data_IF_122335132319
#
_entry.id   IF_122335132319
#
_cell.length_a   1.000
_cell.length_b   1.000
_cell.length_c   1.000
_cell.angle_alpha   90.00
_cell.angle_beta   90.00
_cell.angle_gamma   90.00
#
_symmetry.space_group_name_H-M   'P 1'
#
loop_
_entity.id
_entity.type
_entity.pdbx_description
1 polymer ?
#
# COMPACT_ATOMS: atom_id res chain seq x y z
N UNK A 1 -29.64 15.47 34.44
CA UNK A 1 -30.28 14.67 33.31
C UNK A 1 -29.16 14.99 32.26
N UNK A 2 -28.58 13.83 31.67
CA UNK A 2 -28.25 14.10 30.33
C UNK A 2 -28.64 15.28 29.34
N UNK A 3 -28.24 16.23 28.73
CA UNK A 3 -28.89 17.01 27.45
C UNK A 3 -28.47 16.33 26.05
N UNK A 4 -29.30 16.50 25.54
CA UNK A 4 -29.15 16.02 23.85
C UNK A 4 -27.68 16.17 23.00
N UNK A 5 -27.35 17.45 23.51
CA UNK A 5 -25.75 17.74 23.27
C UNK A 5 -24.35 16.90 23.98
N UNK A 6 -24.72 16.20 25.17
CA UNK A 6 -23.92 15.42 25.93
C UNK A 6 -24.00 14.03 24.76
N UNK A 7 -25.58 13.62 24.83
CA UNK A 7 -25.97 12.58 24.05
C UNK A 7 -25.30 12.73 22.76
N UNK A 8 -25.44 13.36 21.97
CA UNK A 8 -25.17 13.86 20.53
C UNK A 8 -22.87 13.57 20.80
N UNK A 9 -22.70 14.34 21.37
CA UNK A 9 -21.09 14.34 21.70
C UNK A 9 -20.47 12.76 22.28
N UNK A 10 -21.48 11.56 22.95
CA UNK A 10 -20.56 10.68 23.08
C UNK A 10 -21.61 9.65 21.85
N UNK A 11 -21.87 9.73 21.18
CA UNK A 11 -22.52 9.15 19.98
C UNK A 11 -21.12 9.53 19.05
N UNK A 12 -20.90 10.56 18.45
CA UNK A 12 -20.07 11.08 17.44
C UNK A 12 -18.81 10.38 18.36
N UNK A 13 -18.01 10.37 19.53
CA UNK A 13 -16.78 10.08 20.25
C UNK A 13 -16.92 8.40 20.15
N UNK A 14 -18.11 7.72 20.29
CA UNK A 14 -18.19 5.91 20.33
C UNK A 14 -18.21 6.12 18.41
N UNK A 15 -18.63 6.55 17.78
CA UNK A 15 -18.23 6.24 16.23
C UNK A 15 -16.90 6.49 16.07
N UNK A 16 -16.55 7.39 16.13
CA UNK A 16 -14.98 7.66 15.56
C UNK A 16 -13.79 7.09 17.10
N UNK A 17 -13.85 6.87 17.72
CA UNK A 17 -13.62 5.42 18.57
C UNK A 17 -13.33 4.53 17.74
N UNK A 18 -14.47 4.10 17.57
CA UNK A 18 -14.71 2.42 16.94
C UNK A 18 -13.92 2.62 15.98
N UNK A 19 -13.44 3.33 15.25
CA UNK A 19 -13.15 3.36 13.58
C UNK A 19 -11.31 4.07 13.89
N UNK A 20 -10.90 4.46 15.10
CA UNK A 20 -9.46 4.52 15.24
C UNK A 20 -8.60 3.53 14.86
N UNK A 21 -7.57 3.46 14.02
CA UNK A 21 -7.03 2.18 13.10
C UNK A 21 -6.11 1.37 14.61
N UNK A 22 -5.96 1.70 15.69
CA UNK A 22 -5.21 0.87 16.57
C UNK A 22 -6.93 -0.33 17.13
N UNK A 23 -7.62 0.16 17.39
CA UNK A 23 -8.90 -0.04 17.54
C UNK A 23 -9.70 -0.76 16.98
N UNK A 24 -9.35 -0.84 15.71
CA UNK A 24 -10.11 -1.58 14.41
C UNK A 24 -9.29 -2.93 13.80
N UNK A 25 -8.25 -2.83 14.56
CA UNK A 25 -7.11 -3.85 14.04
C UNK A 25 -7.43 -4.89 15.14
N UNK A 26 -7.51 -4.46 16.30
CA UNK A 26 -8.01 -4.90 18.06
C UNK A 26 -9.23 -6.06 17.51
N UNK A 27 -10.03 -5.27 17.02
CA UNK A 27 -11.19 -5.79 16.21
C UNK A 27 -11.23 -7.00 15.75
N UNK A 28 -10.39 -6.70 14.65
CA UNK A 28 -10.55 -7.58 13.63
C UNK A 28 -9.72 -8.65 13.36
N UNK A 29 -8.25 -8.69 14.58
CA UNK A 29 -7.08 -9.76 14.46
C UNK A 29 -7.29 -9.51 15.77
N UNK A 30 -7.69 -11.63 16.97
CA UNK A 30 -7.40 -11.54 17.49
C UNK A 30 -6.37 -12.94 17.63
N UNK A 31 -5.90 -13.03 19.14
CA UNK A 31 -4.91 -14.45 18.98
C UNK A 31 -5.08 -14.48 20.49
N UNK A 32 -5.64 -16.11 20.16
CA UNK A 32 -5.83 -17.10 20.62
C UNK A 32 -4.23 -17.82 21.87
N UNK A 33 -4.06 -17.00 22.67
CA UNK A 33 -2.79 -17.35 23.23
C UNK A 33 -2.19 -18.79 23.44
N UNK A 34 -3.55 -19.80 24.33
CA UNK A 34 -3.02 -20.73 24.89
C UNK A 34 -2.91 -21.71 22.96
N UNK A 35 -3.62 -21.35 21.80
CA UNK A 35 -3.13 -22.16 21.07
C UNK A 35 -2.37 -21.52 20.10
N UNK A 36 -2.19 -20.38 20.10
CA UNK A 36 -1.21 -19.63 19.30
C UNK A 36 -1.81 -19.05 17.62
N UNK A 37 -3.08 -19.08 17.78
CA UNK A 37 -3.96 -18.97 16.31
C UNK A 37 -4.24 -17.39 16.43
N UNK A 38 -3.97 -17.26 15.15
CA UNK A 38 -4.01 -15.84 14.69
C UNK A 38 -5.53 -15.93 14.26
N UNK A 39 -6.25 -15.13 14.50
CA UNK A 39 -8.01 -15.20 13.98
C UNK A 39 -8.32 -13.63 13.33
N UNK A 40 -8.75 -13.68 12.04
CA UNK A 40 -9.11 -12.83 11.19
C UNK A 40 -10.51 -13.52 10.73
N UNK A 41 -11.41 -12.87 10.62
CA UNK A 41 -12.87 -12.49 10.07
C UNK A 41 -13.58 -14.07 8.88
N UNK A 42 -12.66 -14.24 8.21
CA UNK A 42 -12.34 -15.23 7.43
C UNK A 42 -11.20 -16.23 6.86
N UNK A 43 -10.04 -15.97 8.19
CA UNK A 43 -9.05 -17.37 8.25
C UNK A 43 -8.65 -17.07 9.27
N UNK A 44 -7.86 -18.28 9.74
CA UNK A 44 -6.88 -18.79 11.08
C UNK A 44 -5.57 -19.00 10.91
N UNK A 45 -4.70 -18.56 11.33
CA UNK A 45 -3.61 -18.72 11.07
C UNK A 45 -2.68 -19.47 12.31
N UNK A 46 -2.31 -20.73 12.67
CA UNK A 46 -1.47 -21.06 13.59
C UNK A 46 0.14 -20.51 13.55
N UNK A 47 0.40 -19.86 14.39
CA UNK A 47 1.71 -18.98 14.23
C UNK A 47 2.57 -19.48 14.84
N UNK A 48 2.24 -20.68 15.29
CA UNK A 48 3.57 -22.06 15.39
C UNK A 48 4.39 -22.31 14.33
N UNK A 49 3.63 -22.46 13.11
CA UNK A 49 4.26 -22.42 11.90
C UNK A 49 4.91 -21.60 10.82
N UNK A 50 4.95 -20.25 11.84
CA UNK A 50 4.93 -19.28 11.24
C UNK A 50 6.71 -18.54 11.84
N UNK A 51 7.66 -18.35 11.33
CA UNK A 51 8.88 -18.18 11.52
C UNK A 51 9.12 -16.36 11.47
N UNK A 52 8.97 -16.04 10.65
CA UNK A 52 8.45 -14.57 10.92
C UNK A 52 7.39 -14.06 10.50
N UNK A 53 6.80 -12.72 11.02
CA UNK A 53 5.62 -11.94 10.93
C UNK A 53 6.51 -10.28 10.27
N UNK A 54 5.99 -10.47 9.05
CA UNK A 54 6.57 -9.26 8.00
C UNK A 54 5.39 -7.95 8.37
N UNK A 55 5.35 -6.91 9.03
CA UNK A 55 4.59 -6.18 8.46
C UNK A 55 5.04 -4.46 7.82
N UNK A 56 4.25 -4.64 7.08
CA UNK A 56 4.79 -3.72 5.89
C UNK A 56 3.30 -2.37 5.88
N UNK A 57 2.90 -1.29 5.20
CA UNK A 57 2.02 -0.60 5.27
C UNK A 57 2.12 0.96 5.04
N UNK A 58 0.79 1.49 4.66
CA UNK A 58 1.49 2.90 4.46
C UNK A 58 -0.49 3.65 4.35
N UNK A 59 -0.40 5.06 5.24
CA UNK A 59 -1.33 5.59 5.31
C UNK A 59 -1.57 6.30 6.66
N UNK A 60 -2.56 7.28 6.63
CA UNK A 60 -2.45 8.11 7.94
C UNK A 60 -2.55 7.17 9.07
N UNK A 61 -3.64 6.43 8.85
CA UNK A 61 -3.94 5.38 10.06
C UNK A 61 -3.01 4.42 10.64
N UNK A 62 -1.80 4.13 9.13
CA UNK A 62 -1.34 2.72 9.53
C UNK A 62 -0.38 2.47 10.84
N UNK A 63 0.10 3.76 11.09
CA UNK A 63 1.07 3.74 12.45
C UNK A 63 0.12 3.28 13.09
N UNK A 64 -0.98 3.81 13.83
CA UNK A 64 -2.09 2.80 15.10
C UNK A 64 -2.58 1.47 14.18
N UNK A 65 -2.36 1.10 13.30
CA UNK A 65 -2.93 0.04 12.69
C UNK A 65 -1.72 -1.06 13.21
N UNK A 66 -0.52 -0.62 13.04
CA UNK A 66 0.63 -1.22 13.58
C UNK A 66 0.66 -1.39 14.91
N UNK A 67 0.74 -0.44 15.43
CA UNK A 67 0.48 -0.42 17.54
C UNK A 67 -0.94 -1.42 17.98
N UNK A 68 -1.77 -1.65 16.96
CA UNK A 68 -3.09 -2.26 17.61
C UNK A 68 -2.60 -3.48 17.33
N UNK A 69 -1.44 -3.83 16.20
CA UNK A 69 -1.40 -5.26 15.42
C UNK A 69 -0.66 -5.75 17.05
N UNK A 70 0.94 -4.77 16.91
CA UNK A 70 1.67 -5.27 18.13
C UNK A 70 0.85 -5.80 19.56
N UNK A 71 -0.08 -4.50 19.86
CA UNK A 71 -1.01 -5.25 20.89
C UNK A 71 -1.60 -6.43 21.01
N UNK A 72 -2.19 -7.09 19.65
CA UNK A 72 -2.71 -8.37 19.64
C UNK A 72 -1.39 -9.59 19.70
N UNK A 73 -0.25 -9.34 18.85
CA UNK A 73 0.77 -10.24 19.19
C UNK A 73 1.90 -10.49 20.40
N UNK A 74 1.48 -8.95 21.18
CA UNK A 74 2.29 -9.54 22.61
C UNK A 74 1.62 -10.09 23.27
N UNK A 75 0.16 -10.41 23.39
CA UNK A 75 -0.39 -11.66 24.03
C UNK A 75 0.24 -12.76 24.39
N UNK A 76 1.09 -13.24 23.47
CA UNK A 76 1.57 -14.41 23.39
C UNK A 76 3.14 -14.18 23.35
N UNK A 77 4.02 -14.63 24.60
CA UNK A 77 5.54 -13.96 24.74
C UNK A 77 6.41 -14.85 23.31
N UNK A 78 7.08 -14.20 22.66
CA UNK A 78 7.98 -14.87 21.71
C UNK A 78 7.32 -14.47 20.53
N UNK A 79 5.69 -14.26 20.13
CA UNK A 79 5.31 -13.83 19.00
C UNK A 79 5.82 -12.45 18.35
N UNK A 80 5.61 -11.72 19.42
CA UNK A 80 6.39 -10.33 18.74
C UNK A 80 8.01 -9.84 18.45
N UNK A 81 8.96 -10.82 18.99
CA UNK A 81 9.78 -10.82 18.62
C UNK A 81 10.74 -11.33 17.39
N UNK A 82 9.56 -12.10 16.87
CA UNK A 82 9.21 -12.33 15.13
C UNK A 82 9.24 -11.55 14.25
N UNK A 83 9.02 -9.75 14.80
CA UNK A 83 8.24 -9.33 14.22
C UNK A 83 9.10 -8.43 13.77
N UNK A 84 9.35 -8.05 11.87
CA UNK A 84 10.29 -6.84 11.00
C UNK A 84 9.25 -6.13 10.86
N UNK A 85 9.31 -5.15 10.74
CA UNK A 85 8.22 -4.16 9.64
C UNK A 85 8.74 -2.60 9.55
N UNK A 86 7.82 -2.35 8.46
CA UNK A 86 8.48 -0.63 7.94
C UNK A 86 6.81 -0.20 7.56
N UNK A 87 6.62 0.64 8.14
CA UNK A 87 5.33 1.97 7.24
C UNK A 87 5.69 2.64 7.42
N UNK A 88 5.11 3.26 6.23
CA UNK A 88 5.27 4.96 5.78
C UNK A 88 4.26 5.28 6.50
N UNK A 89 4.40 6.98 7.40
CA UNK A 89 3.23 7.56 7.38
C UNK A 89 3.55 8.86 7.26
N UNK A 90 2.34 9.38 7.36
CA UNK A 90 2.37 11.12 7.18
C UNK A 90 3.85 11.52 8.57
N UNK A 91 4.03 13.21 8.61
CA UNK A 91 4.76 13.63 9.89
C UNK A 91 3.07 13.98 10.74
N UNK A 92 3.48 13.11 11.89
CA UNK A 92 2.69 13.37 12.71
C UNK A 92 1.73 12.66 13.37
N UNK A 93 1.89 11.55 12.30
CA UNK A 93 1.21 10.56 12.26
C UNK A 93 1.47 8.99 12.66
N UNK A 94 2.77 9.62 13.99
CA UNK A 94 3.37 8.77 14.85
C UNK A 94 2.37 7.95 15.60
N UNK A 95 3.03 6.49 15.98
CA UNK A 95 2.16 5.75 17.25
C UNK A 95 3.47 5.06 18.11
N UNK A 96 3.24 4.20 18.84
CA UNK A 96 4.25 4.04 19.43
C UNK A 96 4.00 2.39 19.38
N UNK A 97 4.92 2.27 18.63
CA UNK A 97 5.62 0.61 18.58
C UNK A 97 6.94 0.31 18.62
N UNK A 98 7.65 -1.08 19.50
CA UNK A 98 8.68 -1.45 19.46
C UNK A 98 9.26 -2.13 18.33
N UNK A 99 8.80 -2.79 17.57
CA UNK A 99 9.34 -3.51 16.79
C UNK A 99 8.82 -3.21 15.29
N UNK A 100 8.09 -2.45 14.71
CA UNK A 100 7.29 -1.65 13.63
C UNK A 100 8.07 -0.58 13.44
N UNK A 101 8.98 -0.25 12.61
CA UNK A 101 9.19 0.39 11.96
C UNK A 101 8.21 2.09 11.31
N UNK A 102 8.11 2.72 11.74
CA UNK A 102 7.46 3.64 11.29
C UNK A 102 8.21 4.79 11.02
N UNK A 103 7.99 5.34 9.57
CA UNK A 103 8.95 5.83 8.70
C UNK A 103 7.93 7.23 8.31
N UNK A 104 8.13 8.13 9.05
CA UNK A 104 7.41 9.81 8.52
C UNK A 104 8.04 10.35 7.30
N UNK A 105 7.65 9.95 6.53
CA UNK A 105 8.03 10.60 5.02
C UNK A 105 6.81 11.50 3.90
N UNK A 106 6.73 12.32 4.85
CA UNK A 106 5.37 13.00 3.90
C UNK A 106 4.68 14.20 4.77
N UNK A 107 5.75 15.43 4.98
CA UNK A 107 5.41 16.76 5.44
C UNK A 107 3.74 16.49 5.87
N UNK A 108 3.54 17.82 6.53
CA UNK A 108 2.28 18.34 6.87
C UNK A 108 1.55 19.07 5.97
N UNK A 109 0.69 19.11 5.71
CA UNK A 109 0.14 20.02 4.21
C UNK A 109 0.55 19.68 3.25
N UNK A 110 1.43 19.07 2.98
CA UNK A 110 1.41 18.22 1.46
C UNK A 110 1.27 16.82 1.12
N UNK A 111 0.22 17.07 -0.27
CA UNK A 111 -0.28 15.41 -0.49
C UNK A 111 0.33 14.36 -1.62
N UNK A 112 1.51 15.16 -2.21
CA UNK A 112 2.10 15.02 -3.30
C UNK A 112 3.77 13.90 -2.38
N UNK A 113 3.48 12.70 -3.43
CA UNK A 113 4.84 11.83 -2.92
C UNK A 113 6.27 12.59 -2.85
N UNK A 114 6.98 12.31 -1.98
CA UNK A 114 8.67 12.65 -1.72
C UNK A 114 9.06 11.49 -1.95
N UNK A 115 10.96 12.08 -1.91
CA UNK A 115 11.90 11.07 -1.86
C UNK A 115 11.76 10.34 -0.86
N UNK A 116 12.03 10.58 0.19
CA UNK A 116 11.45 10.02 1.24
C UNK A 116 10.73 8.83 1.88
N UNK A 117 9.41 9.26 1.19
CA UNK A 117 8.71 8.22 0.53
C UNK A 117 8.83 7.08 -0.71
N UNK A 118 9.92 7.35 -1.64
CA UNK A 118 10.20 6.72 -2.60
C UNK A 118 11.42 5.78 -1.66
N UNK A 119 11.93 5.88 -0.90
CA UNK A 119 13.20 5.39 0.31
C UNK A 119 12.26 4.33 1.13
N UNK A 120 11.53 4.49 1.87
CA UNK A 120 10.68 3.95 2.32
C UNK A 120 9.56 3.06 1.75
N UNK A 121 8.97 3.38 0.54
CA UNK A 121 8.39 2.35 -0.57
C UNK A 121 9.46 1.12 -1.07
N UNK A 122 10.63 1.60 -1.16
CA UNK A 122 11.57 0.80 -1.68
C UNK A 122 12.26 -0.41 -0.66
N UNK A 123 12.05 0.33 0.45
CA UNK A 123 12.57 -0.87 2.10
C UNK A 123 11.46 -2.02 2.15
N UNK A 124 10.21 -1.05 1.91
CA UNK A 124 8.77 -2.29 2.20
C UNK A 124 9.03 -2.94 0.88
N UNK A 125 9.50 -2.60 -0.53
CA UNK A 125 9.23 -4.19 -1.58
C UNK A 125 10.35 -5.22 -1.06
N UNK A 126 11.59 -4.54 -0.56
CA UNK A 126 13.05 -5.31 0.20
C UNK A 126 12.41 -6.42 0.98
N UNK A 127 11.67 -5.62 2.20
CA UNK A 127 11.35 -6.84 3.38
C UNK A 127 10.31 -7.80 2.93
N UNK A 128 9.15 -7.38 1.77
CA UNK A 128 8.12 -8.85 1.33
C UNK A 128 9.08 -9.58 0.32
N UNK A 129 9.93 -9.00 -0.51
CA UNK A 129 10.83 -10.02 -1.20
C UNK A 129 11.85 -10.88 -0.81
N UNK A 130 11.82 -10.48 0.63
CA UNK A 130 12.63 -11.40 1.45
C UNK A 130 11.78 -12.49 2.40
N UNK A 131 10.51 -12.67 2.03
CA UNK A 131 9.84 -13.34 2.55
C UNK A 131 9.66 -14.74 1.75
N UNK A 132 9.87 -15.82 2.83
CA UNK A 132 9.67 -17.04 2.38
C UNK A 132 8.15 -17.80 2.39
N UNK A 133 8.33 -18.93 2.72
CA UNK A 133 6.57 -19.86 2.33
C UNK A 133 6.52 -19.95 3.61
N UNK A 134 7.46 -19.98 5.13
CA UNK A 134 7.19 -20.10 6.65
C UNK A 134 6.88 -18.45 6.99
N UNK A 135 7.03 -17.73 6.02
CA UNK A 135 6.49 -16.14 6.72
C UNK A 135 5.40 -15.93 6.70
N UNK A 136 4.73 -14.96 7.18
CA UNK A 136 3.53 -14.60 7.13
C UNK A 136 3.75 -12.69 7.00
N UNK A 137 3.33 -11.86 6.04
CA UNK A 137 3.49 -10.81 5.65
C UNK A 137 2.26 -9.85 5.96
N UNK A 138 1.88 -9.18 6.60
CA UNK A 138 0.69 -8.29 7.19
C UNK A 138 0.69 -6.88 6.93
N UNK A 139 -0.06 -6.49 5.30
CA UNK A 139 -0.07 -5.31 5.04
C UNK A 139 -0.93 -4.66 5.52
N UNK A 140 -0.41 -2.92 5.87
CA UNK A 140 -1.55 -2.34 6.77
C UNK A 140 -1.79 -0.90 5.84
N UNK A 141 -2.81 -0.62 5.25
CA UNK A 141 -3.06 -0.26 4.38
C UNK A 141 -4.21 1.45 4.64
N UNK A 142 -4.25 2.56 4.77
CA UNK A 142 -4.80 3.62 4.90
C UNK A 142 -5.22 4.87 4.06
N UNK A 143 -6.03 5.72 4.42
CA UNK A 143 -5.83 6.78 3.18
C UNK A 143 -4.59 7.42 3.11
N UNK A 144 -4.93 7.93 1.75
CA UNK A 144 -3.29 8.94 1.76
C UNK A 144 -1.75 7.44 0.96
N UNK A 145 -2.14 6.35 1.57
CA UNK A 145 -1.17 5.54 0.70
C UNK A 145 -0.21 5.37 -0.25
N UNK A 146 -1.69 6.07 -1.63
CA UNK A 146 -0.99 6.08 -2.48
C UNK A 146 -0.01 7.08 -2.71
N UNK A 147 0.04 8.47 -1.77
CA UNK A 147 1.31 8.95 -2.01
C UNK A 147 2.64 8.87 -1.30
N UNK A 148 2.36 7.72 0.16
CA UNK A 148 3.55 7.13 0.57
C UNK A 148 3.95 5.85 0.22
N UNK A 149 3.46 5.70 -0.97
CA UNK A 149 3.87 4.04 -1.82
C UNK A 149 4.94 4.61 -3.07
N UNK A 150 5.35 6.03 -3.22
CA UNK A 150 5.75 6.03 -4.60
C UNK A 150 7.06 5.46 -5.30
N UNK A 151 6.61 4.20 -5.47
CA UNK A 151 7.81 3.04 -6.14
C UNK A 151 8.23 3.58 -7.68
N UNK A 152 8.54 3.90 -8.02
CA UNK A 152 8.95 4.32 -9.62
C UNK A 152 9.62 3.03 -10.03
N UNK A 153 8.82 2.55 -11.35
CA UNK A 153 9.78 1.59 -12.08
C UNK A 153 10.72 1.79 -12.98
N UNK A 154 11.86 1.24 -12.61
CA UNK A 154 13.19 1.35 -13.41
C UNK A 154 13.21 2.32 -14.94
N UNK A 155 13.65 3.67 -14.89
CA UNK A 155 13.74 4.58 -16.05
C UNK A 155 12.85 5.66 -15.57
N UNK A 156 11.86 5.97 -15.09
CA UNK A 156 10.98 6.48 -14.15
C UNK A 156 11.58 7.53 -13.06
N UNK A 157 11.67 8.33 -12.94
CA UNK A 157 11.60 9.44 -11.68
C UNK A 157 10.86 9.10 -11.38
N UNK A 158 10.93 10.23 -9.92
CA UNK A 158 9.49 10.55 -9.13
C UNK A 158 8.75 11.69 -9.85
N UNK A 159 9.97 12.46 -10.30
CA UNK A 159 9.28 13.96 -11.03
C UNK A 159 8.40 13.14 -11.79
N UNK A 160 8.79 12.48 -12.49
CA UNK A 160 7.96 12.09 -13.85
C UNK A 160 6.36 11.23 -13.64
N UNK A 161 6.12 10.90 -12.30
CA UNK A 161 5.78 10.39 -11.63
C UNK A 161 4.15 11.67 -11.81
N UNK A 162 4.85 12.67 -10.42
CA UNK A 162 4.07 14.05 -10.15
C UNK A 162 4.27 14.48 -11.05
N UNK A 163 4.22 14.62 -12.49
CA UNK A 163 4.21 15.18 -13.39
C UNK A 163 2.75 14.62 -14.62
N UNK A 164 2.90 13.52 -14.60
CA UNK A 164 1.99 12.85 -15.39
C UNK A 164 0.68 12.74 -14.51
N UNK A 165 0.82 12.36 -13.03
CA UNK A 165 -0.28 12.90 -12.11
C UNK A 165 -0.93 14.26 -11.98
N UNK A 166 -0.09 15.09 -12.10
CA UNK A 166 -0.55 16.29 -12.38
C UNK A 166 -1.42 16.70 -13.35
N UNK A 167 -0.67 16.49 -14.49
CA UNK A 167 -1.43 16.94 -15.75
C UNK A 167 -2.76 16.07 -15.98
N UNK A 168 -3.01 14.79 -16.13
CA UNK A 168 -3.92 14.00 -15.95
C UNK A 168 -5.23 14.61 -14.50
N UNK A 169 -4.58 15.20 -13.57
CA UNK A 169 -5.85 15.24 -12.10
C UNK A 169 -6.07 16.84 -12.66
N UNK A 170 -5.23 17.75 -13.35
CA UNK A 170 -5.56 19.12 -14.07
C UNK A 170 -6.36 18.79 -14.77
N UNK A 171 -6.62 17.88 -15.50
CA UNK A 171 -7.61 17.87 -16.87
C UNK A 171 -8.62 17.17 -16.91
N UNK A 172 -8.90 16.78 -15.31
CA UNK A 172 -10.17 16.40 -15.14
C UNK A 172 -10.30 15.20 -15.26
N UNK A 173 -9.38 14.22 -15.40
CA UNK A 173 -9.30 12.45 -15.47
C UNK A 173 -9.86 12.26 -13.91
N UNK A 174 -10.58 10.92 -14.29
CA UNK A 174 -10.76 10.21 -12.79
C UNK A 174 -10.23 9.59 -12.23
N UNK A 175 -10.68 8.89 -10.96
CA UNK A 175 -9.68 8.39 -10.18
C UNK A 175 -9.27 6.93 -10.75
N UNK A 176 -10.27 6.56 -11.19
CA UNK A 176 -10.01 4.74 -12.25
C UNK A 176 -8.77 5.32 -13.34
N UNK A 177 -8.71 6.25 -14.33
CA UNK A 177 -8.04 6.67 -15.18
C UNK A 177 -7.13 7.32 -14.73
N UNK A 178 -6.74 7.89 -13.66
CA UNK A 178 -5.37 8.01 -13.20
C UNK A 178 -4.76 6.55 -12.42
N UNK A 179 -5.50 5.92 -11.90
CA UNK A 179 -4.84 4.73 -11.78
C UNK A 179 -4.26 3.81 -12.81
N UNK A 180 -4.96 3.44 -13.70
CA UNK A 180 -4.93 3.06 -15.24
C UNK A 180 -3.21 3.31 -15.71
N UNK A 181 -3.18 4.77 -15.29
CA UNK A 181 -1.96 5.14 -15.96
C UNK A 181 -0.63 4.58 -14.84
N UNK A 182 -1.08 5.59 -14.00
CA UNK A 182 -0.28 5.43 -12.03
C UNK A 182 0.11 3.72 -12.04
N UNK A 183 -0.69 2.94 -12.12
CA UNK A 183 -0.40 1.66 -11.46
C UNK A 183 0.93 0.59 -12.79
N UNK A 184 0.79 0.91 -13.98
CA UNK A 184 2.24 0.54 -14.69
C UNK A 184 3.58 0.99 -14.38
N UNK A 185 3.44 2.30 -13.98
CA UNK A 185 4.69 3.29 -13.91
C UNK A 185 5.07 2.58 -12.59
N UNK A 186 4.58 2.04 -11.40
CA UNK A 186 4.82 1.28 -10.11
C UNK A 186 5.64 0.20 -9.86
N UNK A 187 6.28 -0.10 -8.50
CA UNK A 187 6.61 -1.61 -8.45
C UNK A 187 5.81 -2.15 -7.33
N UNK A 188 5.07 -1.34 -6.79
CA UNK A 188 3.99 -1.67 -5.22
C UNK A 188 2.32 -1.81 -5.60
N UNK A 189 2.31 -0.73 -6.76
CA UNK A 189 0.99 -0.50 -6.84
C UNK A 189 0.23 -1.70 -8.27
N UNK A 190 -1.25 -1.66 -7.98
CA UNK A 190 -1.67 -2.27 -9.22
C UNK A 190 -1.01 -3.93 -8.68
N UNK A 191 -1.45 -4.49 -7.15
CA UNK A 191 -1.06 -5.72 -7.01
C UNK A 191 0.46 -6.79 -7.17
N UNK A 192 0.73 -5.46 -7.55
CA UNK A 192 2.83 -5.69 -7.66
C UNK A 192 3.74 -6.14 -6.18
N UNK A 193 2.73 -5.52 -5.60
CA UNK A 193 3.51 -5.84 -4.50
C UNK A 193 2.96 -7.92 -3.72
N UNK A 194 1.54 -7.94 -3.66
CA UNK A 194 1.32 -9.42 -3.73
C UNK A 194 2.14 -9.73 -4.60
N UNK A 195 2.33 -9.92 -6.16
CA UNK A 195 3.28 -10.25 -6.99
C UNK A 195 4.95 -10.58 -6.38
N UNK A 196 5.17 -9.35 -5.73
CA UNK A 196 6.39 -9.41 -4.41
C UNK A 196 6.70 -10.46 -3.67
N UNK A 197 5.41 -10.44 -2.70
CA UNK A 197 5.40 -11.46 -1.97
C UNK A 197 5.47 -12.88 -2.45
N UNK A 198 5.47 -13.40 -3.76
CA UNK A 198 5.58 -14.63 -4.03
C UNK A 198 5.22 -15.84 -3.40
N UNK A 199 6.07 -16.35 -2.54
CA UNK A 199 5.60 -17.60 -1.77
C UNK A 199 5.15 -17.57 -0.36
N UNK A 200 5.43 -16.08 0.30
CA UNK A 200 5.10 -15.83 1.47
C UNK A 200 3.41 -15.29 1.16
N UNK A 201 2.81 -15.89 2.62
CA UNK A 201 1.45 -15.79 2.65
C UNK A 201 1.08 -14.24 3.17
N UNK A 202 0.02 -13.15 2.56
CA UNK A 202 0.04 -11.93 2.34
C UNK A 202 -1.57 -11.79 2.80
N UNK A 203 -1.88 -10.76 3.94
CA UNK A 203 -2.81 -10.41 4.17
C UNK A 203 -2.72 -8.97 4.38
N UNK A 204 -3.83 -8.33 3.75
CA UNK A 204 -4.49 -7.21 3.79
C UNK A 204 -5.24 -6.58 4.32
N UNK A 205 -4.87 -5.25 5.52
CA UNK A 205 -5.69 -4.93 6.46
C UNK A 205 -6.51 -3.57 5.90
N UNK A 206 -7.22 -2.94 5.59
CA UNK A 206 -7.61 -1.99 5.25
C UNK A 206 -8.52 -1.40 6.04
N UNK A 207 -8.07 0.30 6.13
CA UNK A 207 -9.25 1.18 6.64
C UNK A 207 -9.26 2.26 5.41
N UNK A 208 -10.58 2.44 5.17
CA UNK A 208 -11.34 3.01 4.15
C UNK A 208 -11.53 4.27 4.09
N UNK A 209 -11.36 5.40 3.31
CA UNK A 209 -11.48 6.72 3.18
C UNK A 209 -12.22 7.30 2.10
N UNK A 210 -12.74 5.76 1.47
CA UNK A 210 -13.18 5.93 -0.12
C UNK A 210 -14.88 5.27 -0.13
N UNK A 211 -15.52 6.38 -0.45
CA UNK A 211 -16.82 5.12 -0.64
C UNK A 211 -17.03 4.14 -1.68
N UNK A 212 -17.57 3.01 -0.69
CA UNK A 212 -17.60 1.67 -1.33
C UNK A 212 -17.04 0.75 -0.89
N UNK A 213 -15.86 1.15 -0.47
CA UNK A 213 -14.51 0.69 -0.24
C UNK A 213 -13.64 -0.31 -1.20
N UNK A 214 -13.47 0.27 -2.15
CA UNK A 214 -12.82 -0.26 -3.64
C UNK A 214 -11.20 -0.76 -3.30
N UNK A 215 -11.42 -1.84 -3.18
CA UNK A 215 -9.74 -1.96 -2.65
C UNK A 215 -8.47 -1.80 -3.68
N UNK A 216 -9.13 -1.90 -4.88
CA UNK A 216 -8.19 -1.95 -6.14
C UNK A 216 -7.65 -0.18 -6.11
N UNK A 217 -8.53 1.00 -5.41
CA UNK A 217 -8.34 2.56 -5.65
C UNK A 217 -7.46 2.71 -4.59
N UNK A 218 -7.90 1.95 -3.20
CA UNK A 218 -7.55 2.47 -1.90
C UNK A 218 -6.05 2.07 -1.71
N UNK A 219 -4.96 3.08 -1.58
CA UNK A 219 -3.53 3.03 -1.69
C UNK A 219 -3.13 2.53 -3.23
N UNK A 220 -3.99 2.71 -4.30
CA UNK A 220 -4.03 1.89 -5.70
C UNK A 220 -3.78 0.38 -5.43
N UNK A 221 -4.25 -0.35 -4.81
CA UNK A 221 -4.18 -2.07 -4.77
C UNK A 221 -3.21 -2.23 -4.85
N UNK A 222 -2.01 -1.94 -4.00
CA UNK A 222 -0.62 -2.81 -3.80
C UNK A 222 -0.95 -4.43 -3.50
N UNK A 223 -1.99 -4.78 -3.21
CA UNK A 223 -2.81 -6.43 -2.99
C UNK A 223 -3.62 -6.85 -3.42
N UNK A 224 -3.77 -6.22 -4.84
CA UNK A 224 -5.43 -6.44 -5.52
C UNK A 224 -4.69 -6.66 -7.20
N UNK A 225 -5.08 -7.74 -7.72
CA UNK A 225 -5.02 -7.82 -9.08
C UNK A 225 -5.59 -6.77 -9.75
N UNK A 226 -4.95 -6.08 -10.79
CA UNK A 226 -5.09 -4.92 -11.88
C UNK A 226 -5.26 -5.99 -13.15
N UNK A 227 -6.15 -5.07 -13.88
CA UNK A 227 -6.01 -5.17 -15.28
C UNK A 227 -5.60 -4.36 -15.80
N UNK A 228 -5.22 -2.43 -15.43
CA UNK A 228 -4.52 -2.23 -16.28
C UNK A 228 -3.18 -2.42 -17.29
N UNK A 229 -3.19 -2.05 -18.05
CA UNK A 229 -2.08 -2.49 -18.93
C UNK A 229 -1.06 -1.18 -19.51
N UNK A 230 -0.12 -1.24 -19.76
CA UNK A 230 0.81 -0.23 -20.46
C UNK A 230 0.21 0.50 -21.68
N UNK A 231 -0.52 -0.53 -22.07
CA UNK A 231 -1.34 -0.19 -23.76
C UNK A 231 -2.67 0.83 -23.25
N UNK A 232 -3.20 0.40 -22.46
CA UNK A 232 -4.30 1.12 -21.69
C UNK A 232 -3.93 2.47 -20.69
N UNK A 233 -2.92 2.24 -20.14
CA UNK A 233 -1.91 3.83 -20.25
C UNK A 233 -1.61 4.54 -21.40
N UNK A 234 -1.19 4.12 -22.10
CA UNK A 234 -1.28 4.74 -23.43
C UNK A 234 -1.98 5.10 -23.92
N UNK A 235 -3.14 4.94 -24.48
CA UNK A 235 -4.41 4.94 -24.70
C UNK A 235 -5.23 6.35 -24.09
N UNK A 236 -5.00 6.49 -22.57
CA UNK A 236 -5.11 7.16 -21.44
C UNK A 236 -4.60 8.26 -21.95
N UNK A 237 -3.20 8.79 -21.97
CA UNK A 237 -2.14 9.80 -22.32
C UNK A 237 -2.36 10.45 -23.68
N UNK A 238 -2.92 9.25 -24.71
CA UNK A 238 -3.06 10.08 -26.20
C UNK A 238 -4.55 11.23 -25.98
N UNK A 239 -5.56 10.47 -25.15
CA UNK A 239 -6.89 11.85 -24.79
C UNK A 239 -6.49 12.84 -24.73
N UNK A 240 -5.00 13.12 -23.81
CA UNK A 240 -5.16 14.34 -23.44
C UNK A 240 -4.57 15.61 -24.63
N UNK A 241 -5.06 16.96 -24.92
CA UNK A 241 -4.90 17.75 -25.43
C UNK A 241 -3.94 18.25 -26.26
N UNK A 242 -3.32 18.60 -26.79
CA UNK A 242 -1.83 18.35 -27.67
C UNK A 242 -0.61 18.68 -26.94
N UNK A 243 -1.03 20.13 -26.14
CA UNK A 243 -0.44 20.54 -25.49
C UNK A 243 0.22 19.94 -24.14
N UNK A 244 -1.03 19.33 -23.29
CA UNK A 244 -1.07 18.45 -22.49
C UNK A 244 0.22 17.28 -22.76
N UNK A 245 -0.12 16.87 -23.32
CA UNK A 245 0.50 15.68 -24.34
C UNK A 245 1.86 16.00 -24.43
N UNK A 246 2.40 17.20 -24.87
CA UNK A 246 3.76 17.69 -24.90
C UNK A 246 4.62 18.22 -23.56
N UNK A 247 3.59 17.69 -22.58
CA UNK A 247 4.37 18.00 -21.14
C UNK A 247 4.44 16.61 -20.48
N UNK A 248 3.63 15.14 -21.12
CA UNK A 248 4.11 14.27 -20.52
C UNK A 248 6.03 14.32 -20.86
N UNK A 249 6.10 13.28 -19.80
CA UNK A 249 7.87 13.07 -19.59
C UNK A 249 8.17 11.76 -20.76
N UNK A 250 9.34 11.90 -21.81
CA UNK A 250 9.65 11.50 -22.44
C UNK A 250 9.62 9.97 -21.94
N UNK A 251 10.42 9.73 -20.54
CA UNK A 251 10.76 8.72 -20.23
C UNK A 251 8.93 7.66 -19.99
N UNK A 252 8.54 8.20 -19.78
CA UNK A 252 6.69 7.85 -19.36
C UNK A 252 6.10 7.41 -20.72
N UNK A 253 6.18 8.17 -22.25
CA UNK A 253 6.28 7.59 -23.31
C UNK A 253 7.28 6.32 -23.71
N UNK A 254 8.59 6.39 -23.60
CA UNK A 254 9.10 5.32 -23.90
C UNK A 254 9.10 4.17 -22.87
N UNK A 255 8.87 4.37 -21.49
CA UNK A 255 8.39 2.78 -21.25
C UNK A 255 7.42 2.47 -21.68
N UNK A 256 5.79 3.12 -21.49
CA UNK A 256 4.97 2.56 -21.31
C UNK A 256 4.44 1.78 -22.79
N UNK A 257 5.59 2.34 -24.42
CA UNK A 257 5.65 1.94 -25.61
C UNK A 257 6.20 0.39 -25.48
N UNK A 258 7.28 0.21 -24.37
CA UNK A 258 8.08 -1.03 -24.54
C UNK A 258 7.23 -1.78 -23.46
N UNK A 259 6.78 -1.63 -22.87
CA UNK A 259 6.07 -2.71 -22.12
C UNK A 259 4.75 -2.98 -22.60
N UNK A 260 4.31 -1.80 -24.08
CA UNK A 260 3.10 -2.65 -24.69
C UNK A 260 3.71 -3.29 -25.47
N UNK A 261 4.19 -3.86 -26.23
CA UNK A 261 5.15 -4.84 -26.04
C UNK A 261 4.13 -6.43 -26.37
N UNK A 262 4.28 -7.13 -26.95
CA UNK A 262 4.46 -8.61 -26.85
C UNK A 262 5.27 -9.25 -26.21
N UNK A 263 5.29 -9.86 -25.52
CA UNK A 263 6.78 -10.57 -24.70
C UNK A 263 7.29 -12.05 -25.57
N UNK A 264 6.73 -11.62 -27.00
CA UNK A 264 7.32 -13.24 -27.94
C UNK A 264 8.29 -12.49 -28.52
N UNK A 265 9.34 -10.99 -28.29
CA UNK A 265 10.59 -11.15 -29.13
C UNK A 265 11.96 -10.96 -28.71
N UNK A 266 11.69 -11.56 -27.79
CA UNK A 266 12.76 -12.01 -26.95
C UNK A 266 13.52 -13.22 -26.51
N UNK A 267 13.09 -14.06 -27.32
CA UNK A 267 13.89 -15.37 -26.84
C UNK A 267 14.19 -15.94 -28.13
N UNK A 268 15.20 -16.10 -29.24
CA UNK A 268 15.56 -16.36 -30.18
C UNK A 268 16.81 -15.76 -30.48
N UNK A 269 18.24 -15.96 -29.97
CA UNK A 269 19.19 -16.30 -30.21
C UNK A 269 20.71 -16.58 -29.15
N UNK A 270 20.25 -18.17 -29.12
CA UNK A 270 21.33 -19.30 -28.36
C UNK A 270 22.14 -19.89 -29.67
N UNK A 271 23.54 -19.34 -30.15
CA UNK A 271 24.03 -20.33 -31.61
C UNK A 271 24.03 -21.54 -30.49
N UNK A 272 23.40 -23.03 -30.90
CA UNK A 272 23.75 -24.28 -30.74
C UNK A 272 25.18 -24.27 -31.63
N UNK A 273 26.37 -24.51 -30.89
CA UNK A 273 27.21 -25.29 -31.84
C UNK A 273 28.35 -25.74 -30.12
#
# INVERSE_FOLDING_TARGET
MRTLREDSLNIWHAAVSAVRGDVAVERFVELDPQHQILRLPSLAIDLRDVQRIIVVGAGKASGAMAAGLERVLCQVPGVLDRVVGWVNVPDGCDSETSHVHLHPCRPTGTNEPTQQAVQGAREIVRLVSEGGECDLCIALFSGGGSALLPAPVAGISLQDKIAVTRLLSGAGYDIRQLNAVRKPLSCIKGGKLLDTAGRCRLIGLYISDVLGDPLDVIASGPTVPDSSTCAHALAILETLPLDDRRRVPESVWQYLRRCALPTHFFFNDTPTT
#
